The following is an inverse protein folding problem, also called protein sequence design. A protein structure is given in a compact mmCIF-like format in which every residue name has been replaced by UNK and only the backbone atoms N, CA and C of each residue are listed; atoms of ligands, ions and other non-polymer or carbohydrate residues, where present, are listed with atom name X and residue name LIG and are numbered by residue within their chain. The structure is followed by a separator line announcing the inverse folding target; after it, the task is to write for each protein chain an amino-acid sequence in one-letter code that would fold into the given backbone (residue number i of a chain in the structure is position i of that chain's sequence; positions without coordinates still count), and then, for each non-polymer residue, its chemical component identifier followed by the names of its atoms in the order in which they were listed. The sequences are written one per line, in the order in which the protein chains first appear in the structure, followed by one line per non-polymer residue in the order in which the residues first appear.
data_IF_353744058410
#
_entry.id   IF_353744058410
#
_cell.length_a   1.000
_cell.length_b   1.000
_cell.length_c   1.000
_cell.angle_alpha   90.00
_cell.angle_beta   90.00
_cell.angle_gamma   90.00
#
_symmetry.space_group_name_H-M   'P 1'
#
loop_
_entity.id
_entity.type
_entity.pdbx_description
1 polymer ?
#
# COMPACT_ATOMS: atom_id res chain seq x y z
N UNK A 1 1.90 -9.26 -20.75
CA UNK A 1 0.90 -8.55 -19.45
C UNK A 1 0.83 -7.05 -19.43
N UNK A 2 1.72 -6.51 -19.06
CA UNK A 2 1.03 -4.84 -19.31
C UNK A 2 1.68 -3.89 -20.51
N UNK A 3 2.66 -4.91 -21.45
CA UNK A 3 2.67 -4.55 -22.92
C UNK A 3 3.11 -3.07 -23.08
N UNK A 4 4.12 -2.96 -21.96
CA UNK A 4 5.18 -1.62 -21.72
C UNK A 4 6.49 -2.13 -21.74
N UNK A 5 7.31 -1.33 -22.24
CA UNK A 5 9.15 -1.83 -22.11
C UNK A 5 9.32 -1.80 -21.07
N UNK A 6 10.81 -3.02 -20.80
CA UNK A 6 10.84 -3.55 -19.60
C UNK A 6 11.93 -2.42 -18.96
N UNK A 7 12.13 -1.52 -19.47
CA UNK A 7 13.01 -0.50 -18.36
C UNK A 7 12.05 0.35 -17.82
N UNK A 8 10.89 0.31 -18.07
CA UNK A 8 10.31 0.84 -16.76
C UNK A 8 9.61 -0.31 -15.84
N UNK A 9 10.40 -0.70 -15.36
CA UNK A 9 9.93 -1.97 -14.03
C UNK A 9 11.19 -2.20 -13.62
N UNK A 10 11.11 -2.12 -12.05
CA UNK A 10 12.43 -2.23 -11.17
C UNK A 10 11.54 -3.72 -10.27
N UNK A 11 12.69 -4.62 -10.39
CA UNK A 11 12.17 -5.78 -9.29
C UNK A 11 13.08 -5.60 -7.81
N UNK A 12 12.08 -5.80 -7.03
CA UNK A 12 12.89 -6.11 -5.47
C UNK A 12 12.48 -6.82 -4.66
N UNK A 13 12.77 -6.81 -3.39
CA UNK A 13 13.16 -7.72 -2.05
C UNK A 13 11.43 -7.58 -1.53
N UNK A 14 10.24 -7.20 -2.50
CA UNK A 14 8.74 -6.78 -2.06
C UNK A 14 8.67 -5.59 -2.14
N UNK A 15 7.89 -4.99 -1.82
CA UNK A 15 7.04 -3.22 -1.62
C UNK A 15 8.65 -2.93 -0.50
N UNK A 16 8.77 -3.74 0.09
CA UNK A 16 9.36 -3.27 1.71
C UNK A 16 10.98 -2.61 0.72
N UNK A 17 11.75 -3.61 -0.09
CA UNK A 17 12.97 -3.13 -0.46
C UNK A 17 12.89 -2.34 -1.26
N UNK A 18 11.97 -2.08 -1.89
CA UNK A 18 11.31 -0.88 -3.13
C UNK A 18 11.10 0.12 -2.29
N UNK A 19 10.94 0.32 -1.07
CA UNK A 19 10.46 1.71 -0.39
C UNK A 19 11.83 1.98 0.38
N UNK A 20 12.59 1.11 0.58
CA UNK A 20 13.85 1.36 1.47
C UNK A 20 14.97 1.87 0.17
N UNK A 21 14.73 1.59 -0.90
CA UNK A 21 15.79 2.14 -2.27
C UNK A 21 15.32 3.38 -2.61
N UNK A 22 13.92 3.72 -2.57
CA UNK A 22 13.12 5.20 -2.80
C UNK A 22 13.85 5.82 -1.92
N UNK A 23 13.33 5.78 -0.66
CA UNK A 23 14.53 6.30 0.21
C UNK A 23 15.84 7.04 0.52
N UNK A 24 16.58 5.80 -0.19
CA UNK A 24 18.04 5.72 -0.21
C UNK A 24 18.34 6.49 -1.55
N UNK A 25 17.32 6.53 -2.23
CA UNK A 25 17.95 7.51 -3.91
C UNK A 25 17.52 8.51 -3.39
N UNK A 26 16.20 9.32 -2.96
CA UNK A 26 15.95 10.78 -3.18
C UNK A 26 16.33 11.12 -1.13
N UNK A 27 16.45 10.93 -0.27
CA UNK A 27 16.36 11.41 0.90
C UNK A 27 17.61 11.79 1.75
N UNK A 28 17.70 12.69 1.74
CA UNK A 28 19.04 13.30 2.72
C UNK A 28 18.58 13.56 4.42
N UNK A 29 19.63 13.36 4.55
CA UNK A 29 19.01 14.11 6.54
C UNK A 29 18.57 15.57 6.35
N UNK A 30 17.05 15.50 7.12
CA UNK A 30 16.79 17.06 7.37
C UNK A 30 15.35 16.92 5.81
N UNK A 31 15.51 16.25 4.87
CA UNK A 31 14.38 16.00 4.16
C UNK A 31 13.38 15.63 4.30
N UNK A 32 11.99 16.59 3.66
CA UNK A 32 10.42 16.21 4.15
C UNK A 32 10.12 15.04 3.37
N UNK A 33 9.50 14.00 4.10
CA UNK A 33 8.41 13.67 3.02
C UNK A 33 6.85 13.50 3.46
N UNK A 34 5.77 13.32 2.68
CA UNK A 34 4.74 13.13 3.15
C UNK A 34 4.04 12.26 3.18
N UNK A 35 2.87 11.71 4.31
CA UNK A 35 2.38 10.41 4.46
C UNK A 35 1.36 10.39 5.24
N UNK A 36 -0.03 9.58 4.92
CA UNK A 36 -0.96 9.67 6.25
C UNK A 36 -0.49 8.68 7.52
N UNK A 37 -1.12 9.46 8.87
CA UNK A 37 -1.13 9.30 9.77
C UNK A 37 -1.57 7.97 10.08
N UNK A 38 -0.97 6.48 10.42
CA UNK A 38 -1.51 5.57 10.24
C UNK A 38 -1.01 4.77 9.53
N UNK A 39 -0.88 5.03 8.06
CA UNK A 39 -0.61 4.42 6.71
C UNK A 39 0.91 3.85 7.30
N UNK A 40 0.74 2.43 5.98
CA UNK A 40 2.18 1.44 6.16
C UNK A 40 3.32 1.41 6.73
N UNK A 41 3.65 1.41 7.83
CA UNK A 41 4.56 1.50 9.19
C UNK A 41 5.98 1.68 7.97
N UNK A 42 5.88 0.83 7.37
CA UNK A 42 7.72 0.54 7.09
C UNK A 42 8.35 1.75 6.11
N UNK A 43 7.27 2.52 5.40
CA UNK A 43 7.79 3.32 4.53
C UNK A 43 8.64 4.61 6.04
N UNK A 44 8.09 4.76 6.78
CA UNK A 44 8.15 5.59 8.08
C UNK A 44 9.67 4.67 8.52
N UNK A 45 9.71 3.78 8.80
CA UNK A 45 10.82 3.43 9.44
C UNK A 45 12.00 3.56 8.25
N UNK A 46 11.97 3.27 7.10
CA UNK A 46 12.74 3.64 6.14
C UNK A 46 13.46 5.22 5.70
N UNK A 47 12.29 5.96 6.28
CA UNK A 47 12.44 7.57 6.32
C UNK A 47 13.19 8.32 7.58
N UNK A 48 12.82 7.68 8.84
CA UNK A 48 13.67 7.68 9.79
C UNK A 48 15.08 6.68 10.33
N UNK A 49 15.44 6.38 9.12
CA UNK A 49 16.35 5.03 9.12
C UNK A 49 17.80 5.81 8.45
N UNK A 50 17.10 6.92 7.54
CA UNK A 50 18.25 7.83 7.28
C UNK A 50 17.76 9.33 7.08
N UNK A 51 17.22 9.49 8.38
CA UNK A 51 17.65 11.11 8.67
C UNK A 51 16.44 12.07 8.02
N UNK A 52 15.68 11.22 7.30
CA UNK A 52 14.79 12.05 7.13
C UNK A 52 13.57 12.54 7.90
N UNK A 53 12.73 13.57 7.49
CA UNK A 53 11.43 14.20 8.52
C UNK A 53 10.43 13.29 7.69
N UNK A 54 9.00 13.22 8.76
CA UNK A 54 7.72 12.94 7.69
C UNK A 54 6.44 13.98 8.66
N UNK A 55 6.15 14.62 7.52
CA UNK A 55 4.88 15.12 7.50
C UNK A 55 3.88 14.13 7.59
N UNK A 56 3.34 14.00 8.88
CA UNK A 56 2.17 12.86 8.83
C UNK A 56 0.69 13.91 9.28
N UNK A 57 -0.27 13.46 7.27
CA UNK A 57 -2.06 13.85 7.82
C UNK A 57 -2.62 12.93 8.18
N UNK A 58 -3.57 13.23 9.03
CA UNK A 58 -4.67 12.51 9.19
C UNK A 58 -5.43 12.43 8.72
N UNK A 59 -6.39 10.98 8.61
CA UNK A 59 -7.16 10.40 7.71
C UNK A 59 -9.01 11.36 8.12
N UNK A 60 -9.20 11.79 6.83
CA UNK A 60 -10.59 12.49 6.80
C UNK A 60 -11.50 11.13 6.24
N UNK A 61 -12.37 10.50 7.38
CA UNK A 61 -13.89 9.65 7.32
C UNK A 61 -13.20 8.16 7.20
N UNK A 62 -11.73 8.09 7.36
CA UNK A 62 -11.12 6.42 7.04
C UNK A 62 -10.50 6.62 5.67
N UNK A 63 -10.30 7.84 5.28
CA UNK A 63 -9.69 7.43 4.14
C UNK A 63 -8.20 8.58 4.07
N UNK A 64 -7.52 7.90 3.24
CA UNK A 64 -6.24 9.19 3.06
C UNK A 64 -6.78 10.27 2.61
N UNK A 65 -6.21 11.20 3.05
CA UNK A 65 -6.95 12.85 2.85
C UNK A 65 -6.25 13.27 1.87
N UNK A 66 -6.49 13.25 0.24
CA UNK A 66 -6.00 13.28 -0.69
C UNK A 66 -5.53 14.93 -0.96
N UNK A 67 -6.71 15.96 -0.87
CA UNK A 67 -6.72 17.04 -0.93
C UNK A 67 -5.71 17.66 0.30
N UNK A 68 -5.22 17.32 1.57
CA UNK A 68 -4.73 18.02 2.86
C UNK A 68 -2.89 17.12 2.42
N UNK A 69 -2.84 16.07 1.84
CA UNK A 69 -1.76 15.32 1.44
C UNK A 69 -0.94 16.44 0.14
N UNK A 70 -1.96 16.95 -0.54
CA UNK A 70 -1.24 17.94 -1.77
C UNK A 70 -1.04 18.95 -0.90
N UNK A 71 -1.51 19.38 0.14
CA UNK A 71 -1.94 20.88 0.30
C UNK A 71 -0.08 20.58 1.23
N UNK A 72 -0.03 19.54 2.37
CA UNK A 72 1.15 19.19 3.04
C UNK A 72 2.20 19.39 2.22
N UNK A 73 2.21 18.23 1.23
CA UNK A 73 3.22 18.54 0.16
C UNK A 73 3.76 19.69 -0.65
N UNK A 74 2.72 20.78 -0.44
CA UNK A 74 3.40 22.13 -1.67
C UNK A 74 4.03 22.94 -0.30
N UNK A 75 3.15 22.76 0.90
CA UNK A 75 3.79 23.16 2.10
C UNK A 75 4.99 23.23 2.65
N UNK A 76 5.36 21.87 2.56
CA UNK A 76 7.05 21.40 3.51
C UNK A 76 8.05 20.88 2.10
N UNK A 77 7.56 21.41 0.91
CA UNK A 77 8.52 21.02 -0.43
C UNK A 77 8.72 19.93 -0.55
N UNK A 78 8.18 18.79 -0.09
CA UNK A 78 8.42 17.37 0.26
C UNK A 78 9.04 16.96 -0.98
N UNK A 79 10.11 15.94 -1.08
CA UNK A 79 10.56 15.08 -1.89
C UNK A 79 10.18 13.85 -2.16
N UNK A 80 9.36 13.18 -1.23
CA UNK A 80 8.43 11.77 -1.50
C UNK A 80 7.03 12.24 -1.04
N UNK A 81 6.04 11.90 -1.89
CA UNK A 81 4.47 11.60 -1.23
C UNK A 81 4.43 10.24 -1.12
N UNK A 82 4.33 9.88 0.12
CA UNK A 82 3.73 8.21 -0.03
C UNK A 82 1.73 8.51 -0.11
N UNK A 83 1.48 7.67 -1.11
CA UNK A 83 0.11 7.52 -0.76
C UNK A 83 -0.05 5.87 -0.71
N UNK A 84 -0.79 4.71 -0.26
CA UNK A 84 -1.51 3.43 -0.84
C UNK A 84 -2.99 3.30 -1.26
N UNK A 85 -2.82 2.60 -2.41
CA UNK A 85 -4.20 2.66 -3.06
C UNK A 85 -4.55 1.30 -4.21
N UNK A 86 -5.36 0.05 -2.99
CA UNK A 86 -6.04 0.38 -2.07
C UNK A 86 -5.24 0.72 -0.94
N UNK A 87 -6.14 1.25 0.52
CA UNK A 87 -4.97 1.48 1.43
C UNK A 87 -5.03 0.59 2.42
N UNK A 88 -3.81 0.58 3.09
CA UNK A 88 -3.65 -0.38 4.56
C UNK A 88 -3.04 0.93 5.47
N UNK A 89 -3.89 0.85 6.72
CA UNK A 89 -4.89 -0.61 7.52
C UNK A 89 -6.22 -0.09 7.01
N UNK A 90 -6.89 0.79 6.08
CA UNK A 90 -8.00 1.14 6.51
C UNK A 90 -9.32 0.05 5.29
N UNK A 91 -8.67 -0.03 4.41
CA UNK A 91 -8.97 -1.10 3.05
C UNK A 91 -9.86 -0.34 2.10
N UNK A 92 -9.72 1.37 2.32
CA UNK A 92 -10.23 1.94 1.19
C UNK A 92 -10.06 2.30 0.21
N UNK A 93 -10.77 2.91 -0.57
CA UNK A 93 -10.21 3.01 -2.27
C UNK A 93 -10.80 4.15 -2.68
N UNK A 94 -9.95 5.11 -3.55
CA UNK A 94 -10.08 6.25 -3.99
C UNK A 94 -10.10 5.67 -5.56
N UNK A 95 -11.04 6.24 -6.21
CA UNK A 95 -11.21 6.00 -7.44
C UNK A 95 -10.31 6.28 -8.52
N UNK A 96 -10.48 5.54 -9.71
CA UNK A 96 -9.38 6.48 -10.86
C UNK A 96 -9.53 7.52 -11.47
N UNK A 97 -10.62 8.38 -11.28
CA UNK A 97 -10.47 9.56 -11.53
C UNK A 97 -9.68 10.84 -10.45
N UNK A 98 -10.32 10.44 -9.31
CA UNK A 98 -9.81 11.08 -8.20
C UNK A 98 -8.06 10.74 -7.95
N UNK A 99 -7.27 9.61 -7.78
CA UNK A 99 -6.20 9.44 -8.15
C UNK A 99 -5.57 9.94 -9.24
N UNK A 100 -6.31 10.08 -10.81
CA UNK A 100 -5.99 10.42 -11.47
C UNK A 100 -5.95 12.26 -11.36
N UNK A 101 -6.22 13.14 -10.85
CA UNK A 101 -6.53 14.28 -10.33
C UNK A 101 -5.47 14.07 -9.28
N UNK A 102 -5.25 13.81 -8.63
CA UNK A 102 -4.35 13.71 -7.16
C UNK A 102 -2.83 13.94 -8.13
N UNK A 103 -2.54 12.55 -8.81
CA UNK A 103 -1.10 12.53 -9.91
C UNK A 103 -1.03 14.09 -10.53
N UNK A 104 -1.80 14.28 -11.37
CA UNK A 104 -1.98 15.78 -12.00
C UNK A 104 -1.45 16.94 -11.18
N UNK A 105 -1.93 16.79 -10.10
CA UNK A 105 -1.60 17.87 -9.12
C UNK A 105 0.11 17.94 -8.33
N UNK A 106 0.30 16.61 -8.47
CA UNK A 106 1.76 16.22 -7.64
C UNK A 106 2.82 17.76 -8.62
N UNK A 107 3.67 18.19 -7.33
CA UNK A 107 4.44 19.17 -7.69
C UNK A 107 5.93 18.60 -8.33
N UNK A 108 6.31 18.99 -9.15
CA UNK A 108 7.34 18.65 -10.21
C UNK A 108 8.58 17.91 -9.71
N UNK A 109 8.93 18.86 -8.55
CA UNK A 109 9.96 18.21 -7.92
C UNK A 109 9.92 17.20 -6.87
N UNK A 110 8.37 16.50 -6.47
CA UNK A 110 7.95 15.49 -5.91
C UNK A 110 7.81 13.91 -6.22
N UNK A 111 8.56 13.02 -5.58
CA UNK A 111 8.24 12.07 -5.93
C UNK A 111 6.63 11.19 -5.48
N UNK A 112 5.86 11.48 -6.54
CA UNK A 112 4.64 10.14 -5.69
C UNK A 112 5.16 8.98 -5.65
N UNK A 113 5.44 8.24 -4.27
CA UNK A 113 5.36 6.93 -4.18
C UNK A 113 4.09 6.42 -4.10
N UNK A 114 3.29 5.62 -5.26
CA UNK A 114 2.21 4.88 -4.71
C UNK A 114 1.94 3.53 -4.98
N UNK A 115 1.41 3.42 -3.43
CA UNK A 115 1.76 1.47 -2.94
C UNK A 115 0.20 0.95 -3.36
N UNK A 116 0.19 0.35 -4.69
CA UNK A 116 -0.39 -0.61 -5.28
C UNK A 116 -0.71 -1.82 -4.91
N UNK A 117 -0.10 -2.44 -3.53
CA UNK A 117 -0.31 -3.44 -3.20
C UNK A 117 -1.09 -4.35 -2.74
N UNK A 118 -2.24 -3.90 -3.03
CA UNK A 118 -3.57 -4.65 -2.97
C UNK A 118 -4.37 -3.96 -4.39
N UNK A 119 -3.70 -3.77 -5.51
CA UNK A 119 -4.41 -3.25 -6.78
C UNK A 119 -4.98 -4.77 -7.29
N UNK A 120 -4.33 -5.76 -7.26
CA UNK A 120 -5.20 -7.11 -7.92
C UNK A 120 -6.63 -7.45 -7.40
N UNK A 121 -6.72 -6.76 -6.14
CA UNK A 121 -8.37 -7.31 -5.37
C UNK A 121 -9.26 -5.95 -6.22
N UNK A 122 -9.08 -4.82 -6.95
CA UNK A 122 -9.72 -3.81 -7.43
C UNK A 122 -10.09 -4.57 -9.46
N UNK A 123 -11.12 -4.46 -9.91
CA UNK A 123 -11.11 -4.16 -11.08
C UNK A 123 -10.01 -3.14 -11.73
N UNK A 124 -9.59 -3.55 -12.89
CA UNK A 124 -8.52 -3.21 -13.68
C UNK A 124 -8.63 -1.51 -14.24
N UNK A 125 -10.44 -1.60 -14.43
CA UNK A 125 -10.56 -0.59 -15.10
C UNK A 125 -10.92 0.78 -14.41
N UNK A 126 -11.38 0.39 -12.75
CA UNK A 126 -11.21 0.56 -11.73
C UNK A 126 -10.01 1.89 -11.03
N UNK A 127 -8.91 1.61 -11.54
CA UNK A 127 -7.03 1.69 -11.65
C UNK A 127 -7.01 3.12 -12.22
N UNK A 128 -6.39 3.78 -11.53
CA UNK A 128 -5.88 4.84 -12.41
C UNK A 128 -4.74 4.56 -13.34
N UNK A 129 -4.90 4.85 -14.85
CA UNK A 129 -4.20 4.48 -16.27
C UNK A 129 -2.56 4.63 -15.49
N UNK A 130 -1.85 3.55 -16.29
CA UNK A 130 -0.27 3.72 -15.96
C UNK A 130 0.46 4.74 -17.36
N UNK A 131 0.98 5.98 -16.28
CA UNK A 131 1.75 6.18 -17.44
C UNK A 131 3.43 6.85 -17.05
N UNK A 132 4.05 6.09 -18.21
CA UNK A 132 5.31 5.64 -18.10
C UNK A 132 6.19 7.03 -18.60
N UNK A 133 5.20 8.41 -19.10
CA UNK A 133 5.95 9.13 -19.13
C UNK A 133 6.21 10.21 -18.30
N UNK A 134 5.22 10.32 -17.11
CA UNK A 134 5.52 10.70 -16.32
C UNK A 134 6.67 10.71 -15.22
N UNK A 135 7.60 11.48 -14.88
CA UNK A 135 8.75 11.46 -14.76
C UNK A 135 9.12 11.35 -12.73
N UNK A 136 7.85 11.24 -12.35
CA UNK A 136 7.85 11.66 -10.80
C UNK A 136 6.72 11.12 -10.44
N UNK A 137 6.37 9.47 -11.02
CA UNK A 137 5.54 8.90 -10.19
C UNK A 137 6.16 7.44 -10.53
N UNK A 138 5.98 6.72 -9.11
CA UNK A 138 6.37 5.28 -9.40
C UNK A 138 5.16 4.68 -8.35
N UNK A 139 5.26 3.40 -9.22
CA UNK A 139 4.00 2.74 -8.77
C UNK A 139 4.59 1.03 -7.86
N UNK A 140 4.04 1.21 -6.84
CA UNK A 140 4.36 -0.72 -6.49
C UNK A 140 3.40 -1.14 -6.31
N UNK A 141 3.58 -2.42 -6.88
CA UNK A 141 3.08 -3.56 -6.60
C UNK A 141 3.95 -4.93 -6.18
N UNK A 142 3.19 -6.21 -5.42
CA UNK A 142 3.97 -7.35 -5.03
C UNK A 142 2.75 -8.46 -5.59
N UNK A 143 3.78 -9.49 -5.31
CA UNK A 143 3.23 -11.23 -5.36
C UNK A 143 3.00 -11.18 -3.97
N UNK A 144 2.94 -10.60 -2.84
CA UNK A 144 3.07 -11.12 -1.41
C UNK A 144 1.17 -11.17 -1.17
N UNK A 145 0.86 -10.93 -1.60
CA UNK A 145 -0.78 -10.44 -1.34
C UNK A 145 -1.58 -11.70 -2.25
N UNK A 146 -2.17 -11.55 -3.56
CA UNK A 146 -3.18 -12.32 -4.35
C UNK A 146 -2.36 -13.19 -4.84
N UNK A 147 -1.41 -12.95 -5.13
CA UNK A 147 -0.31 -13.98 -5.89
C UNK A 147 -0.37 -15.18 -4.42
N UNK A 148 -0.22 -14.97 -3.20
CA UNK A 148 0.29 -15.68 -2.15
C UNK A 148 1.54 -15.99 -2.03
N UNK A 149 2.37 -15.42 -2.45
CA UNK A 149 4.00 -15.33 -2.38
C UNK A 149 4.77 -15.00 -1.37
N UNK A 150 4.03 -14.16 -0.01
CA UNK A 150 4.83 -13.63 0.57
C UNK A 150 6.03 -14.00 1.42
N UNK A 151 6.15 -15.35 1.40
CA UNK A 151 7.60 -15.64 2.10
C UNK A 151 8.52 -15.25 0.99
N UNK A 152 8.37 -15.31 -0.46
CA UNK A 152 9.39 -15.18 -1.41
C UNK A 152 9.79 -13.98 -1.40
N UNK A 153 9.52 -12.95 -1.06
CA UNK A 153 9.88 -11.79 -0.85
C UNK A 153 10.60 -11.11 -2.54
N UNK A 154 9.09 -10.97 -3.03
CA UNK A 154 9.58 -9.96 -4.73
C UNK A 154 8.00 -9.48 -4.96
N UNK A 155 8.29 -7.99 -5.17
CA UNK A 155 7.84 -7.08 -5.62
C UNK A 155 8.15 -6.11 -7.20
N UNK A 156 7.55 -5.36 -7.26
CA UNK A 156 7.86 -4.37 -8.41
C UNK A 156 7.76 -2.61 -8.62
N UNK A 157 8.35 -2.31 -9.02
CA UNK A 157 8.22 -0.98 -9.67
C UNK A 157 7.67 -0.94 -10.71
N UNK A 158 6.60 0.09 -11.12
CA UNK A 158 6.46 0.66 -12.78
C UNK A 158 6.44 2.22 -12.53
N UNK A 159 7.56 2.90 -13.76
CA UNK A 159 7.74 4.60 -13.55
C UNK A 159 7.80 4.59 -14.94
N UNK A 160 8.42 5.99 -15.20
CA UNK A 160 9.55 6.24 -16.05
C UNK A 160 10.85 5.79 -16.02
N UNK A 161 11.43 5.45 -17.02
CA UNK A 161 12.60 4.92 -17.37
C UNK A 161 13.82 5.53 -16.76
N UNK A 162 13.94 6.81 -16.61
CA UNK A 162 15.06 7.32 -15.85
C UNK A 162 14.71 7.57 -14.58
N UNK A 163 13.29 7.20 -13.87
CA UNK A 163 13.24 6.93 -12.87
C UNK A 163 13.40 5.61 -11.70
N UNK A 164 13.47 4.89 -12.87
CA UNK A 164 13.32 3.31 -12.80
C UNK A 164 15.06 2.97 -12.88
N UNK A 165 15.49 3.41 -13.90
CA UNK A 165 17.22 3.00 -13.74
C UNK A 165 18.26 3.52 -13.03
N UNK A 166 17.34 4.98 -11.84
CA UNK A 166 17.84 5.47 -10.84
C UNK A 166 18.20 4.19 -9.51
N UNK A 167 17.40 3.24 -9.40
CA UNK A 167 17.35 2.13 -8.75
C UNK A 167 18.59 1.00 -9.04
N UNK A 168 19.37 1.04 -9.51
CA UNK A 168 20.49 -0.07 -10.30
C UNK A 168 21.17 0.75 -9.26
N UNK A 169 20.98 1.91 -8.91
CA UNK A 169 22.57 2.11 -8.33
C UNK A 169 22.45 1.83 -6.93
N UNK A 170 21.41 1.76 -6.32
CA UNK A 170 21.31 1.73 -4.77
C UNK A 170 20.70 0.05 -4.26
N UNK A 171 19.94 -0.51 -5.26
CA UNK A 171 19.62 -1.75 -5.29
C UNK A 171 20.62 -2.59 -4.72
N UNK A 172 20.15 -3.66 -3.98
CA UNK A 172 20.62 -4.98 -3.60
C UNK A 172 20.85 -6.34 -5.23
N UNK A 173 21.91 -6.01 -5.66
CA UNK A 173 21.90 -6.60 -7.24
C UNK A 173 21.91 -7.92 -7.12
N UNK A 174 22.04 -8.90 -6.24
CA UNK A 174 21.74 -10.04 -5.68
C UNK A 174 20.39 -10.34 -4.89
N UNK A 175 19.85 -9.17 -4.28
CA UNK A 175 18.40 -9.19 -3.46
C UNK A 175 17.37 -10.01 -3.86
N UNK A 176 17.29 -10.18 -5.13
CA UNK A 176 15.77 -10.80 -5.24
C UNK A 176 16.33 -12.34 -5.65
N UNK A 177 15.88 -13.38 -4.90
CA UNK A 177 15.93 -14.75 -4.77
C UNK A 177 15.70 -14.95 -5.89
N UNK A 178 16.32 -16.06 -6.30
CA UNK A 178 15.90 -17.21 -7.42
C UNK A 178 14.64 -17.53 -7.33
N UNK A 179 14.38 -17.99 -6.56
CA UNK A 179 12.73 -18.78 -6.03
C UNK A 179 11.86 -18.27 -6.24
N UNK A 180 11.92 -16.58 -5.58
CA UNK A 180 10.82 -15.62 -5.65
C UNK A 180 10.75 -15.08 -7.91
N UNK A 181 11.49 -15.22 -8.38
CA UNK A 181 12.02 -15.16 -9.61
C UNK A 181 11.08 -15.77 -10.46
N UNK A 182 11.15 -17.06 -10.29
CA UNK A 182 10.75 -18.35 -10.60
C UNK A 182 9.38 -18.42 -10.48
N UNK A 183 9.04 -18.51 -9.09
CA UNK A 183 7.76 -18.42 -8.37
C UNK A 183 6.66 -17.02 -9.24
N UNK A 184 7.18 -15.75 -9.13
CA UNK A 184 6.42 -14.51 -9.66
C UNK A 184 6.08 -15.16 -11.60
N UNK A 185 7.04 -15.67 -11.58
CA UNK A 185 6.94 -15.65 -13.73
C UNK A 185 5.99 -16.78 -13.68
N UNK A 186 6.07 -17.86 -12.83
CA UNK A 186 4.54 -18.60 -13.03
C UNK A 186 3.15 -18.01 -12.56
N UNK A 187 3.44 -17.75 -11.11
CA UNK A 187 2.19 -16.81 -10.83
C UNK A 187 1.71 -16.17 -11.96
N UNK A 188 2.34 -15.24 -12.64
CA UNK A 188 1.60 -14.22 -13.72
C UNK A 188 1.22 -15.03 -14.80
N UNK A 189 2.08 -16.31 -14.89
CA UNK A 189 1.00 -16.53 -15.82
C UNK A 189 -0.43 -17.88 -15.60
N UNK A 190 -0.11 -17.75 -14.65
CA UNK A 190 -1.58 -18.61 -13.81
C UNK A 190 -2.51 -17.85 -13.67
N UNK A 191 -3.25 -16.77 -14.37
CA UNK A 191 -4.26 -15.95 -14.46
C UNK A 191 -5.53 -16.56 -14.17
N UNK A 192 -6.47 -17.53 -14.02
CA UNK A 192 -7.39 -18.52 -13.84
C UNK A 192 -7.31 -18.99 -12.42
N UNK A 193 -5.67 -19.23 -11.73
CA UNK A 193 -5.74 -19.40 -10.46
C UNK A 193 -5.80 -18.42 -9.64
N UNK A 194 -5.12 -16.84 -9.87
CA UNK A 194 -5.39 -15.65 -9.83
C UNK A 194 -7.16 -15.21 -9.28
N UNK A 195 -7.75 -15.69 -10.69
CA UNK A 195 -9.25 -15.03 -10.68
C UNK A 195 -10.06 -16.05 -9.50
N UNK A 196 -9.26 -16.98 -9.27
CA UNK A 196 -9.83 -18.27 -8.16
C UNK A 196 -9.94 -17.78 -6.71
N UNK A 197 -9.07 -17.01 -6.86
CA UNK A 197 -7.91 -16.71 -5.46
C UNK A 197 -8.84 -15.27 -5.00
N UNK A 198 -9.28 -14.58 -6.16
CA UNK A 198 -10.04 -13.42 -6.25
C UNK A 198 -11.47 -13.73 -5.59
N UNK A 199 -12.00 -14.55 -6.35
CA UNK A 199 -13.52 -14.44 -6.32
C UNK A 199 -13.66 -15.53 -4.39
N UNK A 200 -12.78 -16.27 -4.29
CA UNK A 200 -12.84 -16.61 -2.49
C UNK A 200 -12.65 -15.65 -1.50
N UNK A 201 -11.62 -14.70 -1.90
CA UNK A 201 -11.38 -13.77 -0.88
C UNK A 201 -12.25 -12.58 -0.94
N UNK A 202 -13.01 -12.50 -1.99
CA UNK A 202 -14.21 -11.36 -1.89
C UNK A 202 -15.61 -11.88 -1.20
N UNK A 203 -15.68 -12.92 -1.43
CA UNK A 203 -16.70 -14.15 -0.93
C UNK A 203 -16.50 -14.33 0.79
N UNK A 204 -15.37 -14.09 1.52
CA UNK A 204 -14.78 -14.85 2.38
C UNK A 204 -15.30 -13.23 3.12
N UNK A 205 -14.69 -12.05 2.36
CA UNK A 205 -15.03 -10.49 3.30
C UNK A 205 -16.18 -10.15 3.65
N UNK A 206 -17.14 -10.83 2.22
CA UNK A 206 -18.77 -10.75 2.78
C UNK A 206 -19.35 -11.27 3.45
N UNK A 207 -18.33 -12.82 4.10
CA UNK A 207 -18.92 -13.53 4.86
C UNK A 207 -18.53 -13.22 6.27
N UNK A 208 -17.90 -12.76 6.40
CA UNK A 208 -17.03 -11.95 7.57
C UNK A 208 -18.19 -10.67 8.04
N UNK A 209 -18.43 -9.71 6.82
CA UNK A 209 -19.03 -8.40 7.10
C UNK A 209 -20.50 -9.33 7.80
N UNK A 210 -21.01 -10.22 7.25
CA UNK A 210 -22.35 -10.58 7.66
C UNK A 210 -22.49 -10.84 9.13
N UNK A 211 -21.18 -12.01 9.24
CA UNK A 211 -21.29 -12.28 10.59
C UNK A 211 -21.09 -11.08 11.72
N UNK A 212 -20.19 -10.38 11.59
CA UNK A 212 -19.82 -9.26 12.14
C UNK A 212 -21.40 -8.26 12.73
N UNK A 213 -21.78 -7.65 11.40
CA UNK A 213 -23.42 -7.11 11.53
C UNK A 213 -24.14 -8.32 12.50
N UNK A 214 -24.34 -9.23 12.24
CA UNK A 214 -25.30 -9.95 13.05
C UNK A 214 -25.33 -9.60 14.85
N UNK A 215 -23.96 -9.64 15.06
CA UNK A 215 -23.43 -8.84 16.76
C UNK A 215 -23.65 -7.10 16.54
N UNK A 216 -24.14 -6.62 15.43
CA UNK A 216 -24.30 -5.21 15.78
C UNK A 216 -22.99 -4.45 15.58
N UNK A 217 -21.98 -5.44 14.85
CA UNK A 217 -20.98 -3.91 14.23
C UNK A 217 -20.96 -4.23 12.84
N UNK A 218 -20.45 -2.66 12.31
CA UNK A 218 -20.23 -2.05 11.26
C UNK A 218 -18.97 -2.83 10.45
N UNK A 219 -18.71 -2.84 9.38
CA UNK A 219 -17.35 -2.71 8.64
C UNK A 219 -16.90 -1.57 7.32
N UNK A 220 -16.01 -1.86 7.61
CA UNK A 220 -15.69 -0.94 5.69
C UNK A 220 -15.93 -1.96 4.16
N UNK A 221 -16.00 -1.05 3.59
CA UNK A 221 -15.90 -1.72 2.34
C UNK A 221 -14.86 -1.66 1.82
N UNK A 222 -13.80 -2.73 2.10
CA UNK A 222 -12.76 -3.01 1.72
C UNK A 222 -12.16 -3.59 0.20
N UNK A 223 -11.61 -2.96 -0.38
CA UNK A 223 -10.74 -3.40 -1.69
C UNK A 223 -9.52 -3.69 -1.63
N UNK A 224 -8.77 -4.73 -0.31
CA UNK A 224 -8.21 -5.54 0.25
C UNK A 224 -8.43 -7.12 0.26
N UNK A 225 -7.58 -7.55 1.15
CA UNK A 225 -7.69 -8.95 1.57
C UNK A 225 -7.92 -9.03 2.93
N UNK A 226 -8.41 -8.17 3.61
CA UNK A 226 -8.99 -7.96 4.80
C UNK A 226 -9.95 -7.19 5.03
N UNK A 227 -10.83 -6.80 6.04
CA UNK A 227 -12.13 -6.76 6.40
C UNK A 227 -11.74 -5.65 7.70
N UNK A 228 -11.88 -4.35 7.65
CA UNK A 228 -12.07 -3.57 8.83
C UNK A 228 -13.05 -3.62 9.50
N UNK A 229 -13.16 -3.78 10.70
CA UNK A 229 -14.57 -3.78 11.31
C UNK A 229 -14.39 -2.99 12.51
N UNK A 230 -15.16 -1.96 12.79
CA UNK A 230 -15.82 -0.96 14.03
C UNK A 230 -15.72 -1.84 14.88
N UNK A 231 -15.29 -1.44 16.15
CA UNK A 231 -15.20 -2.02 17.38
C UNK A 231 -16.21 -1.56 18.14
N UNK A 232 -17.27 -0.51 17.56
CA UNK A 232 -18.04 0.36 18.48
C UNK A 232 -17.91 0.80 19.52
N UNK A 233 -16.55 1.15 19.61
CA UNK A 233 -15.90 1.73 20.92
C UNK A 233 -14.77 2.56 20.32
N UNK A 234 -14.07 2.90 21.48
CA UNK A 234 -12.95 3.79 21.17
C UNK A 234 -11.53 2.81 20.76
N UNK A 235 -10.06 2.75 20.70
CA UNK A 235 -8.72 1.91 21.01
C UNK A 235 -8.68 1.44 21.99
N UNK A 236 -9.12 2.00 23.00
CA UNK A 236 -9.42 0.85 24.52
C UNK A 236 -10.20 -0.27 24.20
N UNK A 237 -11.26 0.30 24.18
CA UNK A 237 -12.08 -1.21 23.58
C UNK A 237 -11.91 -1.85 22.89
N UNK A 238 -11.03 -1.26 21.57
CA UNK A 238 -10.27 -2.22 20.30
C UNK A 238 -9.99 -2.87 20.98
N UNK A 239 -8.78 -2.49 21.22
CA UNK A 239 -7.48 -3.06 22.49
C UNK A 239 -7.90 -4.13 23.37
N UNK A 240 -9.11 -3.88 24.29
CA UNK A 240 -9.84 -4.93 24.95
C UNK A 240 -10.09 -6.48 24.48
N UNK A 241 -11.15 -6.00 22.92
CA UNK A 241 -11.04 -7.39 22.35
C UNK A 241 -10.34 -7.54 21.56
N UNK A 242 -9.27 -7.11 21.18
CA UNK A 242 -8.23 -7.72 20.35
C UNK A 242 -7.67 -8.26 21.68
N UNK A 243 -7.36 -8.54 23.15
CA UNK A 243 -6.76 -9.09 23.90
C UNK A 243 -7.50 -10.00 24.14
N UNK A 244 -9.03 -10.43 24.14
CA UNK A 244 -10.34 -11.04 24.01
C UNK A 244 -9.59 -12.39 23.41
N UNK A 245 -10.14 -11.87 22.32
CA UNK A 245 -9.50 -12.57 20.89
C UNK A 245 -8.57 -13.33 20.77
N UNK A 246 -6.98 -12.91 21.48
CA UNK A 246 -5.84 -13.73 21.73
C UNK A 246 -6.71 -14.50 22.63
N UNK A 247 -6.85 -14.85 23.86
CA UNK A 247 -7.07 -15.30 24.55
C UNK A 247 -7.61 -16.83 24.31
N UNK A 248 -8.57 -16.47 22.96
CA UNK A 248 -9.02 -18.00 22.73
C UNK A 248 -8.66 -18.29 21.39
N UNK A 249 -7.35 -17.70 21.46
CA UNK A 249 -6.10 -17.98 20.14
C UNK A 249 -6.52 -17.44 18.95
N UNK A 250 -7.27 -16.79 18.60
CA UNK A 250 -7.52 -15.59 17.56
C UNK A 250 -7.19 -14.80 17.58
N UNK A 251 -6.25 -14.04 16.31
CA UNK A 251 -5.03 -12.96 16.14
C UNK A 251 -5.39 -12.29 15.05
N UNK A 252 -5.78 -10.83 15.38
CA UNK A 252 -6.24 -9.86 14.31
C UNK A 252 -5.32 -9.29 14.78
N UNK A 253 -5.60 -8.03 13.64
CA UNK A 253 -4.79 -6.44 13.50
C UNK A 253 -5.44 -5.49 13.90
N UNK A 254 -4.97 -4.80 14.49
CA UNK A 254 -5.33 -3.12 15.19
C UNK A 254 -4.48 -2.15 14.47
N UNK A 255 -4.73 -1.43 13.65
CA UNK A 255 -4.10 -0.03 13.72
C UNK A 255 -3.23 0.73 14.91
N UNK A 256 -2.78 1.43 15.16
CA UNK A 256 -1.87 1.64 16.37
C UNK A 256 -2.36 3.43 16.72
N UNK A 257 -3.00 3.93 15.52
CA UNK A 257 -2.81 5.35 15.48
C UNK A 257 -4.33 5.66 15.96
N UNK A 258 -5.17 6.82 16.45
CA UNK A 258 -6.73 7.36 16.61
C UNK A 258 -6.74 8.27 15.58
N UNK A 259 -7.48 7.76 14.92
CA UNK A 259 -9.17 7.26 15.48
C UNK A 259 -9.16 5.90 14.88
N UNK A 260 -8.48 5.45 14.15
CA UNK A 260 -8.38 4.46 12.94
C UNK A 260 -7.85 3.37 13.93
N UNK A 261 -7.68 3.22 15.38
CA UNK A 261 -7.21 1.90 16.58
C UNK A 261 -8.53 1.73 17.13
N UNK A 262 -9.61 2.54 16.84
CA UNK A 262 -11.06 1.86 16.91
C UNK A 262 -11.38 1.08 15.94
N UNK A 263 -10.94 0.73 15.25
CA UNK A 263 -10.92 -0.92 14.14
C UNK A 263 -9.72 -1.86 14.45
N UNK A 264 -10.44 -3.04 14.60
CA UNK A 264 -9.63 -4.56 14.28
C UNK A 264 -10.05 -4.83 12.08
N UNK A 265 -8.74 -5.51 12.43
CA UNK A 265 -9.27 -5.85 10.83
C UNK A 265 -8.85 -7.54 11.09
N UNK A 266 -9.93 -8.08 10.27
CA UNK A 266 -9.48 -9.41 10.06
C UNK A 266 -9.30 -9.67 8.88
N UNK A 267 -8.63 -11.16 8.41
CA UNK A 267 -8.30 -11.74 7.23
C UNK A 267 -8.73 -13.04 6.88
#
# INVERSE_FOLDING_TARGET
FYKMPRDCFTVGEGIDGLLGNLVRLFIEPGDTVVSSLGAYPTFKYHVDGFGGNISLVPYNNNYEDLDALLSATKKSKAKILYLSNPDNPMGTFHSKERIQDFIDNIPDKTILCLDEAYSDFVDVNELAPIDIERENVIRFRTFSKAYGLAGLRIGYGIGNKKLVEAFNKVRNHFGVNRLGQIAARVALEDQKYLQVVLKKVDKSKKDIAAIFKKFGFTSLASRTNFVPINSGGDGNFAAKLMTGLIQEKIFVRMPSVSPLNSFIRIT
#
